data_IF_187537117835
#
_entry.id   IF_187537117835
#
_cell.length_a   1.000
_cell.length_b   1.000
_cell.length_c   1.000
_cell.angle_alpha   90.00
_cell.angle_beta   90.00
_cell.angle_gamma   90.00
#
_symmetry.space_group_name_H-M   'P 1'
#
loop_
_entity.id
_entity.type
_entity.pdbx_description
1 polymer ?
#
# COMPACT_ATOMS: atom_id res chain seq x y z
N UNK A 1 42.44 -1.20 -6.80
CA UNK A 1 41.70 -2.76 -7.20
C UNK A 1 41.59 -3.86 -6.07
N UNK A 2 40.49 -3.87 -5.08
CA UNK A 2 39.80 -4.41 -4.32
C UNK A 2 38.94 -5.40 -4.10
N UNK A 3 39.08 -6.50 -4.70
CA UNK A 3 37.99 -7.98 -5.09
C UNK A 3 36.83 -7.88 -4.15
N UNK A 4 35.54 -7.84 -4.14
CA UNK A 4 34.83 -8.38 -3.06
C UNK A 4 34.40 -9.76 -2.90
N UNK A 5 33.96 -10.13 -1.91
CA UNK A 5 33.20 -10.89 -1.37
C UNK A 5 32.16 -11.08 -0.54
N UNK A 6 31.33 -10.76 -1.19
CA UNK A 6 29.86 -11.08 -0.35
C UNK A 6 28.60 -10.72 -1.17
N UNK A 7 28.41 -11.36 -2.56
CA UNK A 7 27.47 -12.03 -3.14
C UNK A 7 26.92 -12.90 -3.42
N UNK A 8 25.87 -13.39 -2.50
CA UNK A 8 25.61 -14.79 -2.20
C UNK A 8 24.96 -15.25 -0.68
N UNK A 9 24.54 -14.23 0.27
CA UNK A 9 23.75 -14.28 1.02
C UNK A 9 22.70 -13.30 0.69
N UNK A 10 21.54 -14.65 0.30
CA UNK A 10 20.06 -14.54 0.69
C UNK A 10 19.41 -13.45 1.89
N UNK A 11 19.46 -12.57 1.51
CA UNK A 11 19.09 -11.11 2.46
C UNK A 11 17.33 -11.84 2.48
N UNK A 12 17.09 -12.14 3.93
CA UNK A 12 15.75 -12.54 4.28
C UNK A 12 14.96 -11.24 3.95
N UNK A 13 14.36 -10.99 3.41
CA UNK A 13 13.22 -9.35 2.80
C UNK A 13 12.21 -9.69 2.61
N UNK A 14 11.48 -9.72 4.02
CA UNK A 14 10.21 -9.97 4.78
C UNK A 14 8.88 -9.52 4.22
N UNK A 15 9.44 -8.44 2.86
CA UNK A 15 8.55 -7.74 1.76
C UNK A 15 8.67 -8.76 0.88
N UNK A 16 9.39 -9.05 0.59
CA UNK A 16 9.44 -9.98 -0.78
C UNK A 16 9.19 -11.90 -0.46
N UNK A 17 9.30 -11.91 0.89
CA UNK A 17 8.85 -13.80 1.14
C UNK A 17 7.12 -13.93 1.38
N UNK A 18 6.52 -11.99 1.43
CA UNK A 18 4.82 -12.40 1.47
C UNK A 18 4.52 -12.04 0.05
N UNK A 19 4.90 -11.63 -0.85
CA UNK A 19 4.29 -11.44 -1.89
C UNK A 19 3.96 -12.74 -2.32
N UNK A 20 2.50 -12.81 -2.53
CA UNK A 20 1.67 -13.53 -3.73
C UNK A 20 2.58 -14.02 -4.80
N UNK A 21 3.02 -15.16 -5.04
CA UNK A 21 3.98 -15.53 -6.19
C UNK A 21 3.29 -15.07 -7.63
N UNK A 22 4.04 -13.74 -8.03
CA UNK A 22 3.56 -13.01 -9.23
C UNK A 22 3.82 -13.88 -9.88
N UNK A 23 1.90 -14.19 -10.41
CA UNK A 23 1.72 -15.39 -11.80
C UNK A 23 1.81 -14.08 -12.86
N UNK A 24 3.40 -14.57 -13.65
CA UNK A 24 3.79 -14.17 -14.91
C UNK A 24 2.38 -13.83 -16.00
N UNK A 25 2.32 -12.56 -16.01
CA UNK A 25 1.13 -12.17 -16.86
C UNK A 25 1.24 -13.03 -18.49
N UNK A 26 2.49 -13.80 -18.72
CA UNK A 26 2.11 -14.14 -19.94
C UNK A 26 2.47 -15.87 -19.62
N UNK A 27 2.04 -16.49 -18.83
CA UNK A 27 1.76 -17.71 -18.46
C UNK A 27 0.78 -18.34 -18.16
N UNK A 28 -0.13 -17.54 -17.77
CA UNK A 28 -1.38 -17.91 -17.07
C UNK A 28 -2.51 -17.32 -18.38
N UNK A 29 -3.44 -18.37 -19.11
CA UNK A 29 -4.43 -18.49 -19.58
C UNK A 29 -5.43 -17.44 -18.66
N UNK A 30 -5.59 -15.87 -19.51
CA UNK A 30 -6.28 -14.87 -18.26
C UNK A 30 -7.70 -15.43 -18.77
N UNK A 31 -8.77 -15.63 -17.22
CA UNK A 31 -10.14 -16.08 -17.56
C UNK A 31 -10.64 -15.19 -18.95
N UNK A 32 -10.55 -14.00 -19.55
CA UNK A 32 -10.94 -13.19 -20.43
C UNK A 32 -9.82 -14.44 -22.03
N UNK A 33 -9.10 -14.83 -21.95
CA UNK A 33 -8.30 -15.56 -23.03
C UNK A 33 -8.87 -16.81 -23.29
N UNK A 34 -9.54 -17.83 -21.99
CA UNK A 34 -10.23 -18.58 -21.80
C UNK A 34 -11.98 -18.88 -22.53
N UNK A 35 -12.21 -17.22 -21.79
CA UNK A 35 -13.55 -16.95 -22.25
C UNK A 35 -13.66 -16.60 -24.37
N UNK A 36 -12.22 -15.88 -24.73
CA UNK A 36 -12.41 -15.77 -25.89
C UNK A 36 -12.14 -16.54 -26.45
N UNK A 37 -11.43 -17.62 -26.29
CA UNK A 37 -11.11 -19.14 -26.94
C UNK A 37 -12.27 -19.91 -26.82
N UNK A 38 -13.25 -19.60 -25.66
CA UNK A 38 -14.77 -20.26 -25.68
C UNK A 38 -15.13 -20.23 -26.30
N UNK A 39 -15.39 -18.54 -26.45
CA UNK A 39 -16.41 -18.41 -27.88
C UNK A 39 -16.35 -18.48 -29.15
N UNK A 40 -14.90 -19.30 -29.90
CA UNK A 40 -14.12 -19.08 -30.93
C UNK A 40 -14.61 -20.63 -31.12
N UNK A 41 -14.62 -21.54 -30.16
CA UNK A 41 -15.27 -22.67 -30.29
C UNK A 41 -16.47 -22.53 -30.40
N UNK A 42 -17.21 -21.97 -29.63
CA UNK A 42 -18.53 -21.82 -29.61
C UNK A 42 -19.00 -21.30 -31.11
N UNK A 43 -18.70 -20.71 -31.62
CA UNK A 43 -18.73 -19.95 -33.26
C UNK A 43 -18.56 -20.51 -34.23
N UNK A 44 -17.39 -21.59 -33.66
CA UNK A 44 -17.35 -23.37 -34.74
C UNK A 44 -18.36 -24.12 -34.53
N UNK A 45 -18.48 -24.43 -33.45
CA UNK A 45 -19.94 -25.49 -32.57
C UNK A 45 -21.07 -24.70 -33.16
N UNK A 46 -21.34 -24.00 -33.46
CA UNK A 46 -22.59 -23.24 -34.26
C UNK A 46 -22.83 -23.52 -35.81
N UNK A 47 -21.05 -23.31 -36.38
CA UNK A 47 -21.21 -23.71 -38.03
C UNK A 47 -21.42 -25.38 -38.14
N UNK A 48 -21.15 -26.23 -37.17
CA UNK A 48 -20.86 -27.33 -37.43
C UNK A 48 -21.49 -28.42 -36.35
N UNK A 49 -22.49 -27.58 -35.76
CA UNK A 49 -23.83 -28.71 -34.59
C UNK A 49 -24.76 -28.79 -35.36
N UNK A 50 -25.52 -29.49 -35.57
CA UNK A 50 -26.73 -30.04 -35.53
C UNK A 50 -27.56 -29.73 -34.35
N UNK A 51 -29.35 -29.08 -34.52
CA UNK A 51 -29.63 -28.38 -33.33
C UNK A 51 -29.81 -28.32 -32.58
N UNK A 52 -29.66 -30.36 -32.17
CA UNK A 52 -30.20 -30.98 -31.23
C UNK A 52 -29.53 -31.05 -29.81
N UNK A 53 -28.76 -30.32 -29.24
CA UNK A 53 -28.31 -30.49 -27.79
C UNK A 53 -27.19 -29.40 -27.71
N UNK A 54 -28.36 -28.57 -27.23
CA UNK A 54 -27.69 -26.81 -27.00
C UNK A 54 -27.57 -27.16 -25.17
N UNK A 55 -27.87 -27.98 -24.55
CA UNK A 55 -27.50 -28.43 -23.04
C UNK A 55 -26.31 -27.91 -22.59
N UNK A 56 -25.18 -28.74 -23.34
CA UNK A 56 -23.78 -28.31 -22.47
C UNK A 56 -23.51 -27.33 -22.81
N UNK A 57 -23.43 -26.62 -23.91
CA UNK A 57 -22.97 -25.09 -23.78
C UNK A 57 -23.49 -23.94 -22.88
N UNK A 58 -24.88 -24.34 -22.57
CA UNK A 58 -25.54 -23.39 -21.55
C UNK A 58 -24.74 -23.58 -19.80
N UNK A 59 -24.54 -25.00 -19.58
CA UNK A 59 -23.96 -25.04 -18.32
C UNK A 59 -22.67 -24.50 -18.02
N UNK A 60 -21.77 -24.86 -19.04
CA UNK A 60 -20.27 -24.16 -18.83
C UNK A 60 -20.29 -22.94 -19.29
N UNK A 61 -21.15 -22.01 -20.26
CA UNK A 61 -21.43 -20.61 -19.69
C UNK A 61 -21.60 -20.09 -18.33
N UNK A 62 -22.60 -20.93 -17.56
CA UNK A 62 -23.00 -20.69 -16.45
C UNK A 62 -21.54 -20.60 -15.35
N UNK A 63 -21.11 -22.06 -15.71
CA UNK A 63 -20.09 -22.36 -14.62
C UNK A 63 -18.60 -21.23 -14.97
N UNK A 64 -18.48 -21.06 -16.37
CA UNK A 64 -17.57 -19.74 -16.66
C UNK A 64 -17.76 -18.36 -16.27
N UNK A 65 -18.96 -18.04 -16.02
CA UNK A 65 -19.80 -16.42 -15.54
C UNK A 65 -19.32 -16.78 -14.24
N UNK A 66 -19.41 -17.89 -13.19
CA UNK A 66 -19.23 -17.76 -11.97
C UNK A 66 -17.82 -18.04 -11.87
N UNK A 67 -16.40 -18.37 -12.56
CA UNK A 67 -15.48 -17.73 -12.55
C UNK A 67 -14.61 -16.53 -12.86
N UNK A 68 -15.50 -16.20 -13.70
CA UNK A 68 -15.33 -14.55 -14.66
C UNK A 68 -15.83 -13.45 -13.01
N UNK A 69 -16.48 -14.22 -12.38
CA UNK A 69 -16.94 -13.18 -11.29
C UNK A 69 -16.06 -13.47 -10.22
N UNK A 70 -15.46 -14.68 -9.87
CA UNK A 70 -14.71 -14.49 -9.05
C UNK A 70 -13.42 -14.03 -9.62
N UNK A 71 -12.96 -14.42 -10.84
CA UNK A 71 -11.16 -13.57 -10.98
C UNK A 71 -11.84 -11.77 -11.10
N UNK A 72 -12.89 -11.19 -11.62
CA UNK A 72 -13.39 -9.98 -11.56
C UNK A 72 -13.15 -9.56 -9.33
N UNK A 73 -13.39 -10.18 -8.80
CA UNK A 73 -13.43 -10.20 -7.22
C UNK A 73 -11.83 -9.85 -6.77
N UNK A 74 -10.73 -10.64 -7.38
CA UNK A 74 -10.27 -11.06 -6.99
C UNK A 74 -8.99 -9.62 -7.87
N UNK A 75 -9.46 -9.21 -9.07
CA UNK A 75 -9.05 -7.97 -9.59
C UNK A 75 -9.53 -6.25 -8.42
N UNK A 76 -10.56 -6.73 -7.95
CA UNK A 76 -11.20 -5.79 -7.42
C UNK A 76 -10.08 -5.39 -6.18
N UNK A 77 -10.25 -6.64 -5.27
CA UNK A 77 -9.08 -6.37 -4.42
C UNK A 77 -7.72 -6.09 -4.34
N UNK A 78 -7.12 -6.68 -5.51
CA UNK A 78 -5.80 -6.13 -5.93
C UNK A 78 -5.79 -4.58 -6.27
N UNK A 79 -6.97 -3.63 -7.13
CA UNK A 79 -7.12 -2.56 -7.06
C UNK A 79 -7.54 -1.96 -5.80
N UNK A 80 -8.52 -2.19 -4.94
CA UNK A 80 -8.09 -1.65 -3.20
C UNK A 80 -6.71 -1.66 -2.57
N UNK A 81 -5.51 -2.67 -2.93
CA UNK A 81 -4.76 -3.19 -1.87
C UNK A 81 -3.75 -1.85 -2.71
N UNK A 82 -3.65 -1.34 -3.99
CA UNK A 82 -3.20 -0.55 -4.87
C UNK A 82 -3.54 1.05 -4.32
N UNK A 83 -4.93 1.29 -4.10
CA UNK A 83 -5.22 2.19 -3.80
C UNK A 83 -4.84 2.71 -2.29
N UNK A 84 -5.05 1.46 -0.99
CA UNK A 84 -4.28 1.79 0.06
C UNK A 84 -2.51 2.06 -0.06
N UNK A 85 -2.02 1.24 -0.81
CA UNK A 85 -0.60 1.85 -0.82
C UNK A 85 -0.48 3.14 -1.28
N UNK A 86 -1.39 3.99 -2.58
CA UNK A 86 -1.53 5.00 -3.07
C UNK A 86 -1.10 5.65 -1.54
N UNK A 87 -2.50 5.63 -0.91
CA UNK A 87 -2.94 6.47 0.28
C UNK A 87 -1.98 6.70 1.24
N UNK A 88 -1.45 5.51 1.43
CA UNK A 88 0.07 5.17 2.43
C UNK A 88 1.03 6.20 2.33
N UNK A 89 1.49 5.89 0.38
CA UNK A 89 2.64 6.91 0.28
C UNK A 89 1.88 8.38 0.34
N UNK A 90 0.93 9.13 -0.23
CA UNK A 90 0.84 10.07 0.03
C UNK A 90 0.82 10.45 1.44
N UNK A 91 0.43 9.96 2.46
CA UNK A 91 0.23 10.32 4.11
C UNK A 91 1.99 10.38 4.15
N UNK A 92 2.90 9.61 3.96
CA UNK A 92 4.41 9.82 3.62
C UNK A 92 4.87 10.75 3.35
N UNK A 93 4.44 11.26 1.97
CA UNK A 93 4.86 12.56 1.73
C UNK A 93 4.39 14.04 2.34
N UNK A 94 3.43 14.07 3.15
CA UNK A 94 2.90 14.63 3.95
C UNK A 94 3.92 14.83 5.48
N UNK A 95 4.08 13.80 5.46
CA UNK A 95 5.23 13.64 6.54
C UNK A 95 6.54 14.05 6.23
N UNK A 96 7.27 13.21 5.26
CA UNK A 96 8.07 14.20 4.87
C UNK A 96 8.59 15.45 4.35
N UNK A 97 7.20 16.41 4.41
CA UNK A 97 7.43 17.99 4.27
C UNK A 97 7.63 18.17 6.19
N UNK A 98 7.90 17.57 6.78
CA UNK A 98 8.33 17.71 8.30
C UNK A 98 9.68 17.65 8.64
N UNK A 99 9.91 17.28 7.71
CA UNK A 99 11.74 17.15 7.49
C UNK A 99 12.30 18.71 7.72
N UNK A 100 13.18 19.12 8.07
CA UNK A 100 13.53 20.42 8.62
C UNK A 100 12.71 20.85 9.34
N UNK A 101 11.33 20.89 9.74
CA UNK A 101 11.04 21.92 10.51
C UNK A 101 10.83 21.09 11.82
N UNK A 102 10.78 22.04 13.03
CA UNK A 102 11.13 21.30 13.83
C UNK A 102 9.79 21.54 14.71
N UNK A 103 9.01 20.55 15.15
CA UNK A 103 8.08 20.58 15.98
C UNK A 103 7.83 20.87 17.19
N UNK A 104 7.18 21.80 17.99
CA UNK A 104 6.74 22.11 19.03
C UNK A 104 5.95 20.87 19.92
N UNK A 105 7.00 19.81 20.87
CA UNK A 105 6.60 18.73 21.55
C UNK A 105 6.26 19.46 23.22
N UNK A 106 5.27 18.69 23.58
CA UNK A 106 4.72 19.14 25.34
C UNK A 106 5.46 18.32 26.14
N UNK A 107 6.43 19.64 27.00
CA UNK A 107 7.45 19.26 28.20
C UNK A 107 7.99 20.27 28.54
N UNK A 108 8.95 20.03 29.41
CA UNK A 108 9.35 21.16 30.28
C UNK A 108 10.93 21.01 30.37
N UNK A 109 11.16 20.28 28.99
CA UNK A 109 12.68 20.52 29.05
C UNK A 109 12.92 21.27 27.42
N UNK A 110 14.35 21.91 27.56
CA UNK A 110 14.86 22.91 26.10
C UNK A 110 16.11 22.45 25.78
N UNK A 111 16.32 22.19 24.75
CA UNK A 111 17.95 21.78 24.18
C UNK A 111 18.58 23.50 24.07
N UNK A 112 19.24 23.92 24.39
CA UNK A 112 19.37 25.43 24.11
C UNK A 112 21.20 25.08 23.63
N UNK A 113 21.05 25.13 22.65
CA UNK A 113 22.63 25.14 22.00
C UNK A 113 23.27 26.23 21.47
N UNK A 114 22.52 27.14 21.85
CA UNK A 114 23.69 28.64 21.34
C UNK A 114 22.44 29.91 20.49
N UNK A 115 21.45 28.98 20.00
CA UNK A 115 20.39 29.38 18.94
C UNK A 115 19.25 29.51 19.69
N UNK A 116 18.11 30.59 19.59
CA UNK A 116 17.07 31.11 20.15
C UNK A 116 16.27 29.55 20.01
N UNK A 117 15.65 29.62 20.98
CA UNK A 117 14.29 28.90 21.08
C UNK A 117 13.01 29.24 21.31
N UNK A 118 12.17 28.45 20.59
CA UNK A 118 10.84 28.86 20.55
C UNK A 118 10.05 28.14 21.85
N UNK A 119 9.75 28.79 22.77
CA UNK A 119 8.78 28.47 24.08
C UNK A 119 7.32 28.84 23.27
N UNK A 120 6.35 27.68 23.82
CA UNK A 120 4.83 27.68 23.75
C UNK A 120 4.01 27.13 24.79
N UNK A 121 3.45 27.57 25.46
CA UNK A 121 2.42 27.22 26.17
C UNK A 121 0.91 27.22 25.44
N UNK A 122 0.03 25.69 25.59
CA UNK A 122 -1.13 25.69 25.11
C UNK A 122 -1.88 25.44 26.85
N UNK A 123 -2.75 26.25 26.62
CA UNK A 123 -3.60 26.45 28.00
C UNK A 123 -4.89 26.38 27.66
N UNK A 124 -6.37 25.63 28.36
CA UNK A 124 -7.33 25.06 27.66
C UNK A 124 -8.54 26.42 28.34
N UNK A 125 -7.87 27.04 29.28
CA UNK A 125 -8.51 28.07 29.67
C UNK A 125 -7.90 29.91 30.11
N UNK A 126 -8.28 30.50 29.67
CA UNK A 126 -7.94 32.11 29.58
C UNK A 126 -6.85 32.32 31.12
N UNK A 127 -5.85 32.87 30.85
CA UNK A 127 -5.19 33.73 31.63
C UNK A 127 -5.07 34.95 32.34
N UNK A 128 -5.05 34.95 33.44
CA UNK A 128 -5.12 36.35 34.10
C UNK A 128 -3.38 36.99 34.27
N UNK A 129 -2.88 36.31 34.02
CA UNK A 129 -1.22 36.31 33.83
C UNK A 129 -0.64 34.99 33.79
N UNK A 130 0.58 34.77 32.92
CA UNK A 130 1.58 33.72 33.06
C UNK A 130 2.72 33.98 33.44
N UNK A 131 3.76 33.61 34.29
CA UNK A 131 4.80 33.57 34.69
C UNK A 131 5.69 32.25 34.18
N UNK A 132 6.65 32.93 33.08
CA UNK A 132 7.53 31.63 33.28
C UNK A 132 8.94 31.43 33.62
N UNK A 133 9.06 30.25 34.39
CA UNK A 133 10.71 30.77 34.97
C UNK A 133 11.38 29.49 34.30
N UNK A 134 12.24 29.88 34.08
CA UNK A 134 13.21 29.08 33.67
C UNK A 134 14.77 28.64 34.41
N UNK A 135 14.77 27.35 34.61
CA UNK A 135 16.06 26.94 35.30
C UNK A 135 17.09 26.08 34.66
N UNK A 136 18.07 26.26 35.25
CA UNK A 136 19.11 25.55 34.44
C UNK A 136 18.95 24.00 35.18
N UNK A 137 20.25 23.38 34.58
CA UNK A 137 20.63 21.91 35.13
C UNK A 137 20.63 21.78 36.56
N UNK A 138 21.48 22.63 37.32
CA UNK A 138 21.61 22.73 38.73
C UNK A 138 20.00 23.38 39.27
N UNK A 139 19.16 23.28 38.62
CA UNK A 139 18.00 23.93 39.72
C UNK A 139 17.66 26.07 39.86
N UNK A 140 19.36 26.43 38.88
CA UNK A 140 19.03 27.85 39.15
C UNK A 140 18.11 28.75 38.29
N UNK A 141 17.75 29.61 38.69
CA UNK A 141 16.89 30.49 37.85
C UNK A 141 18.13 31.19 36.82
N UNK A 142 17.46 31.42 35.97
CA UNK A 142 18.15 31.81 34.63
C UNK A 142 17.84 33.00 33.66
#
# INVERSE_FOLDING_TARGET
>A
MATSPMSGIRTYDPAAANRPRDTDPNTGMSAADQTQNFLKLLIAQIKNQDPMSPMDASTMTAQMSQLNMVSSMGTMNTSMQAMLAQMQSANFLNQATLIGHSPMVAGNTINFMGSEVILGANLANPLQGVIATIKDASGNVV
#
